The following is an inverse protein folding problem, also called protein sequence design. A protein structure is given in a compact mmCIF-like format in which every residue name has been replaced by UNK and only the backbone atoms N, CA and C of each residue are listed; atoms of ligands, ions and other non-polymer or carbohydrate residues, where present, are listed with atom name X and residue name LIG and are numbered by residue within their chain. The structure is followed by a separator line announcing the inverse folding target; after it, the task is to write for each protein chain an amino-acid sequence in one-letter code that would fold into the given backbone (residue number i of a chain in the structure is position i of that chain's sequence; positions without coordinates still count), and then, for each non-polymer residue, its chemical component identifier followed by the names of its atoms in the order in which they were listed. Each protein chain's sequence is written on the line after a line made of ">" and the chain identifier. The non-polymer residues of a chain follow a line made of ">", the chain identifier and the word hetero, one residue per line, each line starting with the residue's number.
data_IF_868629553929
#
_entry.id   IF_868629553929
#
_cell.length_a   1.000
_cell.length_b   1.000
_cell.length_c   1.000
_cell.angle_alpha   90.00
_cell.angle_beta   90.00
_cell.angle_gamma   90.00
#
_symmetry.space_group_name_H-M   'P 1'
#
loop_
_entity.id
_entity.type
_entity.pdbx_description
1 polymer ?
#
# COMPACT_ATOMS: atom_id res chain seq x y z
N UNK A 1 -7.24 -65.90 16.61
CA UNK A 1 -7.98 -64.58 16.39
C UNK A 1 -7.09 -63.85 17.15
N UNK A 2 -6.42 -62.67 16.18
CA UNK A 2 -5.69 -61.74 17.41
C UNK A 2 -6.51 -60.71 16.85
N UNK A 3 -5.97 -59.71 18.47
CA UNK A 3 -6.85 -58.84 19.07
C UNK A 3 -7.02 -57.76 18.37
N UNK A 4 -8.26 -57.17 18.04
CA UNK A 4 -8.97 -55.50 17.42
C UNK A 4 -8.82 -54.73 18.50
N UNK A 5 -8.01 -54.99 19.45
CA UNK A 5 -7.67 -53.87 20.63
C UNK A 5 -5.88 -53.56 20.41
N UNK A 6 -5.18 -54.17 19.54
CA UNK A 6 -3.74 -54.03 19.54
C UNK A 6 -3.98 -52.93 18.31
N UNK A 7 -5.10 -53.36 17.13
CA UNK A 7 -5.18 -52.59 16.09
C UNK A 7 -5.55 -50.88 16.68
N UNK A 8 -6.20 -50.93 17.17
CA UNK A 8 -7.37 -49.13 17.43
C UNK A 8 -6.25 -48.44 18.71
N UNK A 9 -5.57 -49.40 19.34
CA UNK A 9 -4.04 -48.84 19.86
C UNK A 9 -3.04 -48.17 19.10
N UNK A 10 -2.88 -49.04 18.36
CA UNK A 10 -1.63 -48.14 16.76
C UNK A 10 -2.54 -47.12 16.21
N UNK A 11 -3.60 -47.55 15.86
CA UNK A 11 -4.48 -46.27 14.64
C UNK A 11 -4.74 -45.02 15.82
N UNK A 12 -4.60 -44.73 17.25
CA UNK A 12 -4.29 -44.25 17.95
C UNK A 12 -3.07 -43.49 18.62
N UNK A 13 -1.86 -43.70 18.25
CA UNK A 13 -0.64 -43.47 18.20
C UNK A 13 -0.39 -42.69 16.72
N UNK A 14 -0.52 -43.67 15.79
CA UNK A 14 -0.27 -42.82 14.61
C UNK A 14 -0.61 -41.48 14.09
N UNK A 15 -2.47 -41.62 15.06
CA UNK A 15 -3.20 -40.55 14.54
C UNK A 15 -2.86 -39.00 15.89
N UNK A 16 -2.60 -39.49 16.70
CA UNK A 16 -1.38 -38.41 17.35
C UNK A 16 -0.25 -37.65 17.11
N UNK A 17 0.74 -38.94 16.29
CA UNK A 17 1.94 -38.16 15.73
C UNK A 17 1.26 -37.40 14.67
N UNK A 18 0.67 -38.07 13.53
CA UNK A 18 0.43 -36.64 12.93
C UNK A 18 -0.41 -35.74 12.81
N UNK A 19 -0.85 -35.12 13.97
CA UNK A 19 -1.47 -34.03 14.71
C UNK A 19 -0.05 -33.01 15.19
N UNK A 20 0.57 -33.93 16.02
CA UNK A 20 2.07 -33.30 16.27
C UNK A 20 2.53 -32.27 15.18
N UNK A 21 2.77 -32.67 14.31
CA UNK A 21 3.69 -32.74 12.78
C UNK A 21 3.36 -31.85 11.93
N UNK A 22 1.68 -31.47 12.30
CA UNK A 22 0.68 -30.31 11.49
C UNK A 22 1.17 -28.90 11.96
N UNK A 23 1.75 -28.85 13.37
CA UNK A 23 2.08 -27.61 14.17
C UNK A 23 3.28 -26.46 13.38
N UNK A 24 4.33 -26.88 12.80
CA UNK A 24 5.66 -26.76 12.46
C UNK A 24 5.52 -26.00 11.30
N UNK A 25 4.87 -25.76 10.32
CA UNK A 25 4.88 -25.06 9.14
C UNK A 25 4.43 -23.78 8.70
N UNK A 26 4.44 -22.91 9.71
CA UNK A 26 3.68 -21.33 10.11
C UNK A 26 4.59 -20.15 10.78
N UNK A 27 5.72 -20.61 10.03
CA UNK A 27 6.63 -19.85 10.56
C UNK A 27 7.89 -19.40 9.36
N UNK A 28 6.50 -18.54 8.28
CA UNK A 28 7.44 -17.66 6.79
C UNK A 28 7.44 -16.21 7.71
N UNK A 29 8.36 -16.37 7.92
CA UNK A 29 8.74 -14.48 8.70
C UNK A 29 9.10 -14.44 7.21
N UNK A 30 8.40 -13.57 6.92
CA UNK A 30 9.06 -12.83 5.92
C UNK A 30 10.08 -11.75 6.27
N UNK A 31 11.35 -12.38 6.15
CA UNK A 31 13.13 -11.49 6.52
C UNK A 31 12.45 -9.65 5.78
N UNK A 32 11.53 -9.38 6.60
CA UNK A 32 11.53 -7.69 6.14
C UNK A 32 12.72 -6.86 6.76
N UNK A 33 13.90 -6.14 5.69
CA UNK A 33 14.46 -5.88 6.27
C UNK A 33 14.05 -4.36 7.60
N UNK A 34 14.42 -4.53 8.67
CA UNK A 34 13.99 -4.08 9.79
C UNK A 34 14.73 -2.11 9.18
N UNK A 35 13.61 -1.37 9.46
CA UNK A 35 13.98 0.19 9.49
C UNK A 35 14.87 0.48 10.69
N UNK A 36 16.11 0.91 10.97
CA UNK A 36 17.39 1.29 11.89
C UNK A 36 17.68 2.38 12.24
N UNK A 37 16.80 3.28 11.38
CA UNK A 37 17.53 4.71 11.30
C UNK A 37 16.18 5.62 12.72
N UNK A 38 17.31 6.26 13.56
CA UNK A 38 16.55 6.64 14.79
C UNK A 38 15.38 7.23 14.24
N UNK A 39 15.15 8.03 13.27
CA UNK A 39 13.86 8.85 12.97
C UNK A 39 13.00 7.81 11.68
N UNK A 40 13.11 6.93 11.67
CA UNK A 40 12.49 6.00 10.83
C UNK A 40 12.15 6.32 9.85
N UNK A 41 12.59 6.75 8.73
CA UNK A 41 12.35 8.10 7.58
C UNK A 41 11.67 6.93 6.47
N UNK A 42 12.18 5.87 6.48
CA UNK A 42 11.80 5.33 5.66
C UNK A 42 10.06 4.60 5.74
N UNK A 43 10.32 3.89 7.23
CA UNK A 43 8.90 3.47 7.63
C UNK A 43 7.67 4.50 7.46
N UNK A 44 7.91 5.14 7.95
CA UNK A 44 7.27 6.75 8.08
C UNK A 44 6.50 6.84 6.79
N UNK A 45 7.48 7.13 5.48
CA UNK A 45 6.97 7.62 4.36
C UNK A 45 6.08 6.15 3.71
N UNK A 46 6.88 4.73 3.97
CA UNK A 46 6.26 3.66 3.71
C UNK A 46 4.65 3.63 4.14
N UNK A 47 4.31 4.17 5.47
CA UNK A 47 3.36 3.50 5.93
C UNK A 47 1.96 5.26 5.68
N UNK A 48 2.67 6.26 5.30
CA UNK A 48 1.70 7.07 4.61
C UNK A 48 1.35 6.78 3.02
N UNK A 49 2.14 5.94 2.55
CA UNK A 49 1.93 5.92 0.92
C UNK A 49 0.66 4.24 1.08
N UNK A 50 0.87 3.56 2.32
CA UNK A 50 0.52 2.63 2.21
C UNK A 50 -1.37 3.39 2.77
N UNK A 51 -1.44 4.65 3.41
CA UNK A 51 -2.49 5.18 4.00
C UNK A 51 -3.07 6.05 2.24
N UNK A 52 -2.50 6.72 1.59
CA UNK A 52 -3.31 6.51 0.13
C UNK A 52 -3.60 5.48 -0.56
N UNK A 53 -3.11 4.57 -0.86
CA UNK A 53 -3.69 3.19 -1.50
C UNK A 53 -4.80 2.81 -0.52
N UNK A 54 -4.61 2.51 0.84
CA UNK A 54 -6.07 2.13 1.23
C UNK A 54 -7.20 3.16 1.25
N UNK A 55 -6.97 4.51 0.90
CA UNK A 55 -8.05 5.84 1.14
C UNK A 55 -8.15 6.02 -0.78
N UNK A 56 -7.40 5.84 -1.90
CA UNK A 56 -7.53 6.07 -3.15
C UNK A 56 -8.44 4.76 -3.75
N UNK A 57 -8.44 3.65 -3.19
CA UNK A 57 -8.89 1.86 -3.17
C UNK A 57 -10.06 2.14 -3.71
N UNK A 58 -10.93 2.87 -2.43
CA UNK A 58 -12.74 2.56 -2.97
C UNK A 58 -12.94 3.33 -4.13
N UNK A 59 -12.41 4.73 -4.01
CA UNK A 59 -12.72 5.69 -5.38
C UNK A 59 -12.23 4.95 -6.55
N UNK A 60 -11.23 4.12 -6.63
CA UNK A 60 -10.76 3.79 -8.11
C UNK A 60 -11.62 2.44 -7.83
N UNK A 61 -12.84 1.81 -7.12
CA UNK A 61 -13.41 1.09 -7.53
C UNK A 61 -15.03 1.57 -8.20
N UNK A 62 -14.50 2.81 -7.51
CA UNK A 62 -16.37 3.64 -8.20
C UNK A 62 -15.95 4.39 -9.35
N UNK A 63 -14.62 4.63 -9.79
CA UNK A 63 -13.62 4.82 -11.25
C UNK A 63 -14.24 3.94 -12.08
N UNK A 64 -14.19 2.86 -11.99
CA UNK A 64 -14.59 1.38 -12.98
C UNK A 64 -15.48 0.74 -12.97
N UNK A 65 -16.70 1.18 -12.30
CA UNK A 65 -17.62 0.41 -11.86
C UNK A 65 -18.34 -0.86 -11.69
N UNK A 66 -16.69 -1.07 -9.96
CA UNK A 66 -16.80 -2.15 -9.45
C UNK A 66 -17.75 -1.82 -8.02
N UNK A 67 -17.98 -0.90 -7.98
CA UNK A 67 -18.55 -0.06 -6.83
C UNK A 67 -19.74 1.24 -6.87
N UNK A 68 -20.65 0.68 -6.46
CA UNK A 68 -21.52 2.39 -6.30
C UNK A 68 -21.16 3.46 -5.72
N UNK A 69 -21.10 4.57 -6.64
CA UNK A 69 -20.65 5.57 -6.48
C UNK A 69 -22.06 6.42 -4.81
N UNK A 70 -21.35 6.27 -3.97
CA UNK A 70 -22.11 6.66 -2.74
C UNK A 70 -21.46 8.00 -1.96
N UNK A 71 -22.31 9.02 -2.81
CA UNK A 71 -21.63 10.59 -2.30
C UNK A 71 -21.07 11.14 -1.72
N UNK A 72 -21.16 10.53 0.40
CA UNK A 72 -20.71 10.88 1.01
C UNK A 72 -19.06 10.54 1.28
N UNK A 73 -19.55 9.31 0.97
CA UNK A 73 -18.04 8.17 1.43
C UNK A 73 -17.04 8.33 0.92
N UNK A 74 -17.45 9.02 -0.61
CA UNK A 74 -16.62 9.35 -1.56
C UNK A 74 -15.91 10.60 -1.50
N UNK A 75 -17.14 11.70 -1.09
CA UNK A 75 -15.86 13.11 -0.70
C UNK A 75 -15.34 12.76 0.62
N UNK A 76 -16.17 12.40 1.56
CA UNK A 76 -14.59 11.56 3.06
C UNK A 76 -13.40 11.08 2.18
N UNK A 77 -13.08 10.33 1.50
CA UNK A 77 -12.48 9.47 0.81
C UNK A 77 -11.38 10.61 -0.18
N UNK A 78 -11.89 11.44 -1.03
CA UNK A 78 -11.26 12.42 -1.51
C UNK A 78 -10.32 13.55 -0.12
N UNK A 79 -11.14 13.94 0.65
CA UNK A 79 -10.67 14.64 1.61
C UNK A 79 -9.83 14.46 2.66
N UNK A 80 -9.52 13.15 2.82
CA UNK A 80 -8.69 12.60 3.63
C UNK A 80 -7.99 12.17 2.36
N UNK A 81 -7.57 11.64 1.41
CA UNK A 81 -6.64 11.78 0.68
C UNK A 81 -5.09 13.20 0.06
N UNK A 82 -6.46 14.40 0.25
CA UNK A 82 -6.02 15.58 0.05
C UNK A 82 -5.45 15.67 1.56
N UNK A 83 -6.03 15.51 2.78
CA UNK A 83 -4.71 15.86 3.96
C UNK A 83 -3.49 15.29 3.51
N UNK A 84 -3.73 14.01 3.03
CA UNK A 84 -2.60 13.59 3.37
C UNK A 84 -1.58 14.15 1.84
N UNK A 85 -1.55 14.36 1.24
CA UNK A 85 -1.13 13.75 0.34
C UNK A 85 0.24 14.80 -0.05
N UNK A 86 0.74 15.92 1.27
CA UNK A 86 1.07 16.84 1.25
C UNK A 86 2.37 16.18 2.38
N UNK A 87 2.22 15.04 3.04
CA UNK A 87 2.63 14.36 3.99
C UNK A 87 4.16 14.06 4.21
N UNK A 88 4.09 12.69 2.99
CA UNK A 88 5.34 11.93 2.98
C UNK A 88 6.78 12.82 2.81
N UNK A 89 6.49 13.63 2.08
CA UNK A 89 7.69 14.55 1.42
C UNK A 89 8.70 14.98 2.34
N UNK A 90 8.11 15.56 3.52
CA UNK A 90 9.30 15.36 4.89
C UNK A 90 9.97 14.53 5.21
N UNK A 91 9.96 13.10 4.49
CA UNK A 91 10.69 12.01 5.08
C UNK A 91 11.54 11.57 3.93
N UNK A 92 11.90 12.51 2.91
CA UNK A 92 12.41 12.54 1.59
C UNK A 92 13.72 12.92 2.13
N UNK A 93 14.72 13.29 2.82
CA UNK A 93 15.68 14.35 3.45
C UNK A 93 17.41 13.13 2.97
N UNK A 94 18.12 13.96 3.15
CA UNK A 94 19.42 14.02 2.32
C UNK A 94 19.87 12.58 2.73
N UNK A 95 19.84 11.70 4.11
CA UNK A 95 19.98 11.04 5.22
C UNK A 95 18.82 9.59 4.73
N UNK A 96 17.79 9.92 4.20
CA UNK A 96 16.34 8.92 3.39
C UNK A 96 17.21 8.45 2.86
N UNK A 97 18.25 8.13 2.05
CA UNK A 97 18.65 7.26 1.29
C UNK A 97 19.30 5.91 2.28
N UNK A 98 18.76 4.87 2.29
CA UNK A 98 19.01 3.63 3.46
C UNK A 98 18.33 2.56 3.43
N UNK A 99 18.55 1.42 3.35
CA UNK A 99 17.69 0.08 3.32
C UNK A 99 16.77 0.14 4.55
N UNK A 100 15.22 0.22 5.16
CA UNK A 100 14.28 -0.55 3.29
C UNK A 100 14.07 0.32 2.31
N UNK A 101 14.35 1.26 1.96
CA UNK A 101 14.06 2.33 1.04
C UNK A 101 14.07 1.79 -0.54
N UNK A 102 12.88 1.64 -1.12
CA UNK A 102 12.76 1.69 -2.63
C UNK A 102 12.65 3.12 -3.60
N UNK A 103 13.33 3.77 -2.80
CA UNK A 103 13.39 5.48 -3.62
C UNK A 103 14.80 5.05 -4.28
N UNK A 104 14.91 5.15 -5.46
CA UNK A 104 15.73 5.22 -6.23
C UNK A 104 16.80 6.61 -6.15
N UNK A 105 18.02 6.35 -6.18
CA UNK A 105 18.94 7.89 -6.38
C UNK A 105 18.28 9.02 -6.83
N UNK A 106 18.00 9.18 -7.78
CA UNK A 106 17.42 10.01 -8.30
C UNK A 106 16.43 10.46 -8.02
N UNK A 107 15.49 10.24 -6.95
CA UNK A 107 15.01 11.26 -5.63
C UNK A 107 15.72 12.38 -5.19
N UNK A 108 17.12 12.04 -5.11
CA UNK A 108 17.85 13.29 -4.39
C UNK A 108 19.00 13.91 -5.80
N UNK A 109 19.28 13.20 -6.77
CA UNK A 109 19.77 13.44 -7.73
C UNK A 109 19.03 14.42 -8.45
N UNK A 110 17.64 14.07 -9.11
CA UNK A 110 17.11 15.16 -10.02
C UNK A 110 15.77 15.71 -8.89
N UNK A 111 16.43 16.58 -8.21
CA UNK A 111 15.09 16.82 -6.91
C UNK A 111 14.12 17.78 -7.44
N UNK A 112 14.31 18.16 -8.78
CA UNK A 112 13.74 19.58 -9.44
C UNK A 112 12.13 18.36 -10.09
N UNK A 113 12.51 17.17 -10.50
CA UNK A 113 11.68 16.44 -11.21
C UNK A 113 11.47 15.69 -10.10
N UNK A 114 11.68 15.49 -9.09
CA UNK A 114 10.91 14.71 -7.83
C UNK A 114 10.04 15.21 -7.27
N UNK A 115 10.30 16.82 -7.16
CA UNK A 115 9.68 17.96 -6.58
C UNK A 115 8.31 18.10 -7.67
N UNK A 116 8.33 18.07 -9.31
CA UNK A 116 7.19 18.13 -10.01
C UNK A 116 6.49 17.88 -9.98
N UNK A 117 7.10 16.16 -9.55
CA UNK A 117 6.64 14.86 -9.54
C UNK A 117 5.53 14.96 -8.18
N UNK A 118 5.89 15.46 -7.12
CA UNK A 118 4.91 15.93 -6.25
C UNK A 118 4.21 16.74 -6.05
N UNK A 119 4.43 17.89 -6.53
CA UNK A 119 3.28 19.52 -6.98
C UNK A 119 2.51 18.24 -8.25
N UNK A 120 2.62 18.05 -9.14
CA UNK A 120 1.31 17.16 -9.96
C UNK A 120 0.66 16.02 -8.70
N UNK A 121 1.32 15.44 -8.42
CA UNK A 121 -0.09 14.58 -7.90
C UNK A 121 -0.78 15.44 -6.66
N UNK A 122 -0.39 16.55 -6.14
CA UNK A 122 -1.02 17.46 -4.77
C UNK A 122 -2.10 17.88 -5.74
N UNK A 123 -1.67 17.95 -7.20
CA UNK A 123 -2.68 19.10 -7.62
C UNK A 123 -3.70 17.83 -8.89
N UNK A 124 -3.54 17.44 -8.95
CA UNK A 124 -4.52 15.89 -9.14
C UNK A 124 -5.24 15.60 -7.90
N UNK A 125 -4.59 15.23 -6.63
CA UNK A 125 -5.43 15.05 -5.10
C UNK A 125 -6.83 16.50 -5.11
N UNK A 126 -6.11 17.43 -5.22
CA UNK A 126 -7.06 18.93 -4.93
C UNK A 126 -7.94 18.92 -5.98
N UNK A 127 -7.77 18.62 -7.39
CA UNK A 127 -8.63 18.32 -8.23
C UNK A 127 -9.87 17.45 -7.70
N UNK A 128 -9.65 16.43 -7.51
CA UNK A 128 -10.09 15.33 -7.18
C UNK A 128 -11.13 15.38 -6.11
N UNK A 129 -10.65 15.96 -4.84
CA UNK A 129 -11.37 16.69 -4.11
C UNK A 129 -12.20 17.59 -4.22
N UNK A 130 -12.26 18.74 -5.42
CA UNK A 130 -13.00 19.67 -5.63
C UNK A 130 -14.27 18.93 -6.52
N UNK A 131 -14.39 18.28 -6.73
CA UNK A 131 -14.62 17.48 -7.98
C UNK A 131 -15.98 16.15 -7.20
N UNK A 132 -14.96 15.84 -5.97
CA UNK A 132 -15.63 14.78 -5.49
C UNK A 132 -17.04 14.89 -4.84
N UNK A 133 -17.68 15.70 -4.90
CA UNK A 133 -19.49 16.44 -4.61
C UNK A 133 -19.70 16.43 -6.36
N UNK A 134 -19.75 16.17 -7.29
CA UNK A 134 -20.10 16.45 -8.52
C UNK A 134 -21.19 15.59 -8.46
N UNK A 135 -22.44 15.95 -9.47
CA UNK A 135 -23.00 14.91 -10.33
C UNK A 135 -22.68 14.48 -11.43
N UNK A 136 -21.70 14.60 -11.79
CA UNK A 136 -20.71 14.43 -13.03
C UNK A 136 -19.76 13.34 -12.33
N UNK A 137 -20.40 12.16 -12.85
CA UNK A 137 -19.46 11.06 -12.27
C UNK A 137 -18.33 10.44 -13.44
N UNK A 138 -18.43 11.16 -14.64
CA UNK A 138 -17.48 11.44 -15.90
C UNK A 138 -15.85 12.15 -15.66
N UNK A 139 -16.55 13.51 -15.08
CA UNK A 139 -15.52 14.35 -14.28
C UNK A 139 -14.81 13.48 -12.86
N UNK A 140 -15.38 13.10 -12.56
CA UNK A 140 -14.92 12.09 -10.90
C UNK A 140 -14.07 10.91 -11.71
N UNK A 141 -14.73 10.52 -12.63
CA UNK A 141 -13.34 9.16 -13.50
C UNK A 141 -12.49 10.05 -13.34
N UNK A 142 -12.87 11.12 -14.47
CA UNK A 142 -11.21 11.44 -14.72
C UNK A 142 -10.11 11.81 -14.07
N UNK A 143 -10.63 12.50 -12.64
CA UNK A 143 -10.10 12.81 -11.54
C UNK A 143 -9.49 11.64 -11.22
N UNK A 144 -9.83 10.68 -10.61
CA UNK A 144 -9.42 9.68 -9.95
C UNK A 144 -8.12 8.97 -10.99
N UNK A 145 -8.75 9.21 -12.94
CA UNK A 145 -7.43 8.26 -13.18
C UNK A 145 -6.54 9.10 -13.41
N UNK A 146 -6.38 10.17 -13.14
CA UNK A 146 -5.49 11.68 -13.21
C UNK A 146 -4.59 11.13 -11.90
N UNK A 147 -4.77 11.39 -10.87
CA UNK A 147 -4.27 11.27 -9.73
C UNK A 147 -3.47 9.57 -9.48
N UNK A 148 -4.48 8.45 -10.08
CA UNK A 148 -3.38 7.66 -10.47
C UNK A 148 -2.21 7.36 -11.46
N UNK A 149 -2.53 7.85 -12.46
CA UNK A 149 -1.41 8.37 -13.07
C UNK A 149 -0.21 9.10 -12.58
N UNK A 150 -0.47 9.92 -12.03
CA UNK A 150 0.84 10.53 -11.36
C UNK A 150 1.26 9.63 -10.52
N UNK A 151 0.44 8.72 -9.55
CA UNK A 151 0.98 7.98 -8.91
C UNK A 151 1.81 6.90 -9.54
N UNK A 152 1.23 6.18 -10.57
CA UNK A 152 2.34 5.57 -11.74
C UNK A 152 3.83 6.45 -12.09
N UNK A 153 3.56 7.40 -12.99
CA UNK A 153 4.31 8.12 -13.58
C UNK A 153 5.45 8.85 -12.45
N UNK A 154 5.28 8.80 -11.07
CA UNK A 154 6.24 9.40 -10.03
C UNK A 154 7.05 7.90 -9.48
N UNK A 155 6.23 6.71 -9.18
CA UNK A 155 6.88 5.56 -9.03
C UNK A 155 7.89 5.07 -10.45
N UNK A 156 6.91 5.21 -11.40
CA UNK A 156 8.11 4.80 -12.73
C UNK A 156 9.55 5.23 -12.57
N UNK A 157 9.84 6.72 -12.70
CA UNK A 157 11.02 7.47 -12.37
C UNK A 157 11.59 7.01 -11.13
N UNK A 158 11.02 7.25 -9.64
CA UNK A 158 11.40 7.65 -8.60
C UNK A 158 11.46 6.09 -7.47
N UNK A 159 10.65 4.90 -8.43
CA UNK A 159 10.96 3.93 -7.40
C UNK A 159 10.97 2.18 -8.01
N UNK A 160 12.08 1.89 -6.92
CA UNK A 160 12.60 0.70 -8.03
C UNK A 160 11.65 -0.71 -7.46
N UNK A 161 11.37 -1.22 -8.39
CA UNK A 161 10.00 -2.76 -8.38
C UNK A 161 10.90 -3.63 -6.91
N UNK A 162 10.21 -4.18 -6.86
CA UNK A 162 10.26 -5.24 -5.87
C UNK A 162 11.22 -6.21 -5.84
N UNK A 163 12.46 -6.82 -5.55
CA UNK A 163 13.18 -7.84 -5.49
C UNK A 163 12.45 -8.81 -4.77
#
# INVERSE_FOLDING_TARGET
>A
MPHTADLIFNMQKIALISLLASTFLFSACSDRIKDTHPQQLVSKRQALFKKFTKTLEPMGLVARDRQDYVKADFMASAQALQTLASEPWAYFTADGNYPPTRAKPEVWSQGGEFRQAQDSFVASVNKLAEVSGSADLSAIRASVEAVEKDCKSCHDQFRSDRQ
#
